data_IF_938591925520
#
_entry.id   IF_938591925520
#
_cell.length_a   1.000
_cell.length_b   1.000
_cell.length_c   1.000
_cell.angle_alpha   90.00
_cell.angle_beta   90.00
_cell.angle_gamma   90.00
#
_symmetry.space_group_name_H-M   'P 1'
#
loop_
_entity.id
_entity.type
_entity.pdbx_description
1 polymer ?
#
# COMPACT_ATOMS: atom_id res chain seq x y z
N UNK A 1 -10.47 -2.91 18.45
CA UNK A 1 -10.98 -3.23 16.37
C UNK A 1 -10.18 -4.40 15.90
N UNK A 2 -10.26 -4.93 15.20
CA UNK A 2 -9.67 -5.82 14.50
C UNK A 2 -8.79 -5.08 13.51
N UNK A 3 -7.67 -5.23 12.56
CA UNK A 3 -7.21 -4.52 11.66
C UNK A 3 -7.60 -5.43 10.28
N UNK A 4 -8.42 -4.83 9.29
CA UNK A 4 -9.18 -6.46 8.11
C UNK A 4 -7.61 -5.91 7.10
N UNK A 5 -6.65 -4.78 7.02
CA UNK A 5 -5.41 -5.31 6.41
C UNK A 5 -4.19 -4.50 7.40
N UNK A 6 -3.27 -5.11 7.64
CA UNK A 6 -2.02 -4.67 8.44
C UNK A 6 -0.69 -4.87 7.80
N UNK A 7 0.07 -3.88 7.24
CA UNK A 7 1.63 -3.91 7.03
C UNK A 7 2.41 -3.12 7.43
N UNK A 8 3.76 -3.71 7.97
CA UNK A 8 4.75 -3.08 7.96
C UNK A 8 5.79 -3.22 7.42
N UNK A 9 6.68 -2.40 7.28
CA UNK A 9 7.44 -1.48 6.68
C UNK A 9 7.72 -2.65 4.96
N UNK A 10 6.37 -2.80 4.30
CA UNK A 10 5.98 -2.89 3.36
C UNK A 10 6.63 -2.50 2.00
N UNK A 11 7.73 -3.66 1.55
CA UNK A 11 8.56 -2.87 0.26
C UNK A 11 8.45 -3.62 -1.18
N UNK A 12 8.13 -3.29 -2.28
CA UNK A 12 8.06 -4.04 -3.48
C UNK A 12 9.15 -3.54 -4.31
N UNK A 13 9.39 -4.14 -5.12
CA UNK A 13 9.89 -3.62 -6.59
C UNK A 13 10.02 -4.03 -7.61
N UNK A 14 9.46 -3.95 -8.39
CA UNK A 14 8.51 -3.98 -9.95
C UNK A 14 10.46 -3.63 -11.01
N UNK A 15 10.90 -4.46 -11.41
CA UNK A 15 11.30 -4.40 -13.04
C UNK A 15 12.89 -3.28 -12.15
N UNK A 16 13.42 -2.51 -12.36
CA UNK A 16 14.51 -1.97 -12.51
C UNK A 16 14.10 -0.84 -11.68
N UNK A 17 13.12 0.18 -11.87
CA UNK A 17 12.57 1.55 -12.16
C UNK A 17 11.68 1.86 -11.10
N UNK A 18 11.18 0.77 -10.73
CA UNK A 18 9.76 1.02 -9.61
C UNK A 18 10.01 0.21 -8.29
N UNK A 19 10.34 1.12 -7.47
CA UNK A 19 10.05 0.93 -5.69
C UNK A 19 9.57 1.48 -4.98
N UNK A 20 7.87 0.52 -4.33
CA UNK A 20 7.52 0.58 -3.33
C UNK A 20 8.18 0.95 -2.04
N UNK A 21 8.70 1.63 -1.38
CA UNK A 21 9.56 1.16 -0.17
C UNK A 21 8.48 1.54 1.14
N UNK A 22 8.92 0.78 2.17
CA UNK A 22 8.39 0.64 3.57
C UNK A 22 6.60 1.34 3.87
N UNK A 23 6.04 0.65 3.05
CA UNK A 23 4.52 0.88 3.42
C UNK A 23 3.86 0.14 4.54
N UNK A 24 3.74 0.76 6.01
CA UNK A 24 2.80 1.24 6.88
C UNK A 24 1.07 1.05 6.72
N UNK A 25 0.54 -0.10 6.92
CA UNK A 25 -0.87 0.04 6.84
C UNK A 25 -1.72 0.37 8.13
N UNK A 26 -3.06 0.23 8.37
CA UNK A 26 -3.58 -0.01 9.41
C UNK A 26 -5.13 -0.26 9.29
N UNK A 27 -5.60 -0.77 8.53
CA UNK A 27 -6.79 -0.68 7.97
C UNK A 27 -8.16 -0.97 8.32
N UNK A 28 -8.93 -0.45 9.71
CA UNK A 28 -9.50 -1.42 10.20
C UNK A 28 -10.75 -1.90 9.70
N UNK A 29 -11.36 -2.94 9.91
CA UNK A 29 -12.61 -3.74 9.58
C UNK A 29 -13.69 -2.39 9.40
N UNK A 30 -14.53 -3.03 8.48
CA UNK A 30 -15.56 -2.01 8.01
C UNK A 30 -15.46 -0.41 7.30
N UNK A 31 -13.90 -0.04 7.42
CA UNK A 31 -13.76 0.93 7.16
C UNK A 31 -13.29 1.06 5.37
N UNK A 32 -13.52 2.26 5.07
CA UNK A 32 -13.49 2.81 3.61
C UNK A 32 -12.25 3.60 3.67
N UNK A 33 -11.03 3.16 2.68
CA UNK A 33 -9.93 3.39 2.20
C UNK A 33 -9.61 3.49 0.72
N UNK A 34 -8.60 4.91 0.69
CA UNK A 34 -8.16 5.60 -0.58
C UNK A 34 -6.54 5.64 -0.22
N UNK A 35 -6.01 5.62 -1.86
CA UNK A 35 -4.72 5.95 -2.35
C UNK A 35 -4.73 7.69 -3.11
N UNK A 36 -4.37 8.22 -2.26
CA UNK A 36 -4.07 9.81 -3.05
C UNK A 36 -2.43 10.00 -3.38
N UNK A 37 -2.16 10.07 -4.98
CA UNK A 37 -1.38 10.53 -5.43
C UNK A 37 -0.78 10.75 -6.90
N UNK A 38 0.49 11.68 -7.50
CA UNK A 38 0.63 11.61 -8.30
C UNK A 38 0.59 9.89 -9.23
N UNK A 39 0.88 9.66 -10.61
CA UNK A 39 0.79 8.51 -11.11
C UNK A 39 2.30 8.14 -11.27
N UNK A 40 2.39 7.12 -10.65
CA UNK A 40 3.87 6.26 -10.69
C UNK A 40 3.94 5.96 -9.25
N UNK A 41 3.39 6.97 -7.85
CA UNK A 41 3.15 6.37 -6.79
C UNK A 41 3.46 5.57 -6.00
N UNK A 42 3.06 4.53 -6.74
CA UNK A 42 2.46 2.63 -6.33
C UNK A 42 0.98 2.48 -5.70
N UNK A 43 0.05 3.39 -6.14
CA UNK A 43 -1.15 3.35 -5.71
C UNK A 43 -2.31 2.09 -6.25
N UNK A 44 -1.86 1.91 -7.49
CA UNK A 44 -2.16 0.82 -8.01
C UNK A 44 -1.62 -0.88 -7.48
N UNK A 45 -0.43 -0.21 -7.87
CA UNK A 45 0.25 -1.66 -7.37
C UNK A 45 0.43 -2.16 -5.86
N UNK A 46 -0.23 -1.38 -4.88
CA UNK A 46 -0.37 -0.99 -3.35
C UNK A 46 -1.32 -1.89 -3.38
N UNK A 47 -2.89 -1.98 -3.95
CA UNK A 47 -4.06 -2.62 -4.39
C UNK A 47 -3.57 -3.83 -4.72
N UNK A 48 -2.74 -4.11 -5.36
CA UNK A 48 -2.78 -5.44 -6.32
C UNK A 48 -2.42 -6.68 -5.53
N UNK A 49 -1.54 -6.64 -4.33
CA UNK A 49 -0.61 -6.63 -3.68
C UNK A 49 -1.77 -7.58 -2.39
#
# INVERSE_FOLDING_TARGET
>A
MANAIQTTDLTVKLGTSFELRGLDLNVPEGSVYGFLGPNGSGKSTTIRM
#
